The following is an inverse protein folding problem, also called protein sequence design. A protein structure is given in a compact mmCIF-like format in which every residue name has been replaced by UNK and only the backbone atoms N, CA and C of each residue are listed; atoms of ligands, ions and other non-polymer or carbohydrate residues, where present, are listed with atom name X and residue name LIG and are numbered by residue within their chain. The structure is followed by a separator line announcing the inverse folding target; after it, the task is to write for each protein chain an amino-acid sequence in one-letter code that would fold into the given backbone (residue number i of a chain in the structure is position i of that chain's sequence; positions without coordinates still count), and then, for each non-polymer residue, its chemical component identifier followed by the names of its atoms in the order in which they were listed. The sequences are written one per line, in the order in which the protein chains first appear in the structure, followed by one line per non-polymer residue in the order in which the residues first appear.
data_IF_016464641317
#
_entry.id   IF_016464641317
#
_cell.length_a   1.000
_cell.length_b   1.000
_cell.length_c   1.000
_cell.angle_alpha   90.00
_cell.angle_beta   90.00
_cell.angle_gamma   90.00
#
_symmetry.space_group_name_H-M   'P 1'
#
loop_
_entity.id
_entity.type
_entity.pdbx_description
1 polymer ?
#
# COMPACT_ATOMS: atom_id res chain seq x y z
N UNK A 1 -17.44 16.33 10.35
CA UNK A 1 -19.05 15.28 10.22
C UNK A 1 -18.10 13.77 10.76
N UNK A 2 -18.71 13.54 11.76
CA UNK A 2 -18.48 12.31 12.09
C UNK A 2 -18.86 11.24 10.78
N UNK A 3 -18.14 10.42 10.37
CA UNK A 3 -18.44 9.37 9.38
C UNK A 3 -18.65 7.78 10.35
N UNK A 4 -20.13 7.50 9.79
CA UNK A 4 -20.61 6.44 10.14
C UNK A 4 -19.73 5.03 10.33
N UNK A 5 -19.46 4.42 11.72
CA UNK A 5 -18.70 3.34 11.71
C UNK A 5 -19.33 2.13 10.96
N UNK A 6 -20.64 1.98 10.86
CA UNK A 6 -20.87 0.78 10.35
C UNK A 6 -20.74 0.84 8.95
N UNK A 7 -20.69 1.70 8.22
CA UNK A 7 -20.61 2.40 6.80
C UNK A 7 -18.92 1.83 6.44
N UNK A 8 -17.81 2.70 6.98
CA UNK A 8 -16.83 2.43 6.37
C UNK A 8 -15.83 0.60 6.73
N UNK A 9 -16.93 -0.19 7.52
CA UNK A 9 -16.33 -1.55 7.93
C UNK A 9 -17.02 -2.28 6.91
N UNK A 10 -18.55 -2.15 7.06
CA UNK A 10 -19.43 -2.76 5.41
C UNK A 10 -18.76 -2.58 4.13
N UNK A 11 -17.61 -1.32 4.18
CA UNK A 11 -17.25 -0.69 2.74
C UNK A 11 -15.98 -1.70 2.54
N UNK A 12 -15.33 -1.58 3.54
CA UNK A 12 -14.37 -2.86 3.52
C UNK A 12 -14.29 -4.14 3.24
N UNK A 13 -15.50 -5.07 3.93
CA UNK A 13 -16.06 -6.08 3.50
C UNK A 13 -16.44 -5.93 2.19
N UNK A 14 -16.97 -5.34 1.43
CA UNK A 14 -17.24 -5.02 0.41
C UNK A 14 -16.21 -5.50 -0.60
N UNK A 15 -15.16 -4.38 -0.45
CA UNK A 15 -13.51 -3.98 -1.28
C UNK A 15 -13.15 -5.87 -1.26
N UNK A 16 -12.78 -6.44 -0.13
CA UNK A 16 -11.92 -7.99 -0.15
C UNK A 16 -13.19 -8.68 -1.13
N UNK A 17 -14.41 -8.86 -0.76
CA UNK A 17 -15.31 -9.54 -1.63
C UNK A 17 -15.16 -9.16 -3.26
N UNK A 18 -15.57 -7.95 -3.26
CA UNK A 18 -14.84 -7.16 -4.69
C UNK A 18 -13.96 -8.01 -5.54
N UNK A 19 -12.72 -7.71 -5.02
CA UNK A 19 -11.46 -8.45 -5.50
C UNK A 19 -11.39 -9.60 -5.22
N UNK A 20 -11.94 -10.70 -4.01
CA UNK A 20 -12.30 -11.98 -4.33
C UNK A 20 -12.76 -12.90 -5.63
N UNK A 21 -14.24 -12.22 -5.73
CA UNK A 21 -15.18 -12.70 -6.88
C UNK A 21 -15.74 -11.92 -7.58
N UNK A 22 -15.40 -10.25 -7.51
CA UNK A 22 -15.51 -9.79 -8.70
C UNK A 22 -14.67 -9.98 -9.76
N UNK A 23 -15.06 -9.40 -10.89
CA UNK A 23 -14.35 -9.24 -12.59
C UNK A 23 -13.87 -7.20 -12.35
N UNK A 24 -12.87 -7.93 -10.96
CA UNK A 24 -12.13 -6.04 -11.34
C UNK A 24 -10.66 -5.96 -11.74
N UNK A 25 -10.45 -7.03 -12.70
CA UNK A 25 -9.17 -7.09 -13.25
C UNK A 25 -9.60 -5.82 -14.56
N UNK A 26 -8.46 -5.77 -15.26
CA UNK A 26 -8.43 -5.05 -16.59
C UNK A 26 -8.78 -6.00 -17.51
N UNK A 27 -9.73 -5.64 -18.28
CA UNK A 27 -10.34 -6.43 -19.47
C UNK A 27 -9.25 -5.79 -21.00
N UNK A 28 -8.81 -5.11 -21.01
CA UNK A 28 -8.03 -4.57 -22.28
C UNK A 28 -6.84 -3.80 -22.45
N UNK A 29 -6.52 -3.48 -20.72
CA UNK A 29 -4.94 -3.29 -20.67
C UNK A 29 -3.97 -4.23 -20.03
N UNK A 30 -2.80 -4.52 -20.35
CA UNK A 30 -1.77 -5.68 -19.69
C UNK A 30 -1.14 -5.04 -18.96
N UNK A 31 -0.19 -5.62 -17.75
CA UNK A 31 0.92 -5.01 -17.09
C UNK A 31 1.70 -4.63 -18.03
N UNK A 32 1.84 -4.66 -19.16
CA UNK A 32 3.04 -4.67 -20.08
C UNK A 32 4.17 -5.27 -20.23
N UNK A 33 3.96 -6.58 -18.96
CA UNK A 33 5.38 -7.24 -19.09
C UNK A 33 5.51 -8.38 -19.89
N UNK A 34 4.29 -8.72 -21.07
CA UNK A 34 4.25 -9.62 -22.27
C UNK A 34 5.35 -8.86 -23.33
N UNK A 35 5.74 -7.55 -23.12
CA UNK A 35 6.61 -6.85 -24.14
C UNK A 35 7.86 -7.09 -23.44
N UNK A 36 8.42 -8.01 -22.54
CA UNK A 36 9.76 -8.21 -22.28
C UNK A 36 10.02 -9.58 -22.28
N UNK A 37 11.55 -9.80 -22.69
CA UNK A 37 11.52 -11.20 -22.63
C UNK A 37 13.05 -11.08 -22.56
N UNK A 38 13.56 -11.98 -21.21
CA UNK A 38 14.70 -12.23 -20.72
C UNK A 38 14.82 -13.33 -21.59
N UNK A 39 16.79 -13.12 -22.22
CA UNK A 39 17.00 -14.23 -23.00
C UNK A 39 17.49 -15.27 -22.28
N UNK A 40 17.36 -16.48 -22.85
CA UNK A 40 17.58 -17.85 -22.45
C UNK A 40 18.62 -18.28 -22.71
N UNK A 41 19.78 -18.65 -21.62
CA UNK A 41 20.60 -18.72 -21.72
C UNK A 41 20.73 -20.07 -21.20
N UNK A 42 21.28 -21.54 -22.34
CA UNK A 42 21.12 -22.95 -22.23
C UNK A 42 22.44 -23.01 -21.00
N UNK A 43 23.81 -22.10 -21.39
CA UNK A 43 25.13 -22.73 -20.76
C UNK A 43 25.41 -21.57 -19.70
N UNK A 44 24.76 -21.58 -18.40
CA UNK A 44 24.37 -20.32 -17.33
C UNK A 44 25.81 -20.56 -16.69
N UNK A 45 26.28 -21.79 -16.89
CA UNK A 45 27.82 -21.89 -16.07
C UNK A 45 27.60 -21.38 -14.60
N UNK A 46 26.21 -21.75 -13.81
CA UNK A 46 25.85 -21.53 -12.62
C UNK A 46 24.63 -22.17 -11.61
N UNK A 47 25.22 -22.87 -10.75
CA UNK A 47 24.53 -23.65 -9.57
C UNK A 47 23.39 -22.98 -8.97
N UNK A 48 22.17 -23.47 -9.19
CA UNK A 48 20.86 -23.16 -8.58
C UNK A 48 21.10 -22.29 -7.30
N UNK A 49 21.74 -23.13 -6.11
CA UNK A 49 21.78 -23.37 -4.84
C UNK A 49 22.62 -21.95 -4.84
N UNK A 50 23.74 -21.05 -5.60
CA UNK A 50 24.79 -20.02 -5.57
C UNK A 50 23.55 -18.78 -6.09
N UNK A 51 22.61 -18.96 -6.36
CA UNK A 51 21.22 -17.91 -6.94
C UNK A 51 21.12 -17.14 -5.55
N UNK A 52 21.64 -16.07 -5.16
CA UNK A 52 21.34 -15.34 -3.88
C UNK A 52 20.22 -14.44 -4.49
N UNK A 53 19.11 -14.70 -3.74
CA UNK A 53 17.47 -13.31 -3.83
C UNK A 53 17.99 -12.19 -3.12
N UNK A 54 18.83 -12.33 -1.97
CA UNK A 54 18.40 -11.66 -0.53
C UNK A 54 18.84 -10.11 -1.21
N UNK A 55 18.38 -9.67 -1.03
CA UNK A 55 18.57 -7.49 -1.07
C UNK A 55 18.32 -6.87 -0.21
N UNK A 56 18.35 -5.29 -0.20
CA UNK A 56 18.59 -4.22 1.05
C UNK A 56 17.28 -3.19 0.55
N UNK A 57 16.37 -3.05 1.30
CA UNK A 57 15.25 -1.99 1.11
C UNK A 57 15.17 -1.58 2.17
N UNK A 58 14.77 0.33 2.04
CA UNK A 58 14.60 0.98 3.55
C UNK A 58 15.18 0.66 4.50
N UNK A 59 16.71 0.11 4.39
CA UNK A 59 17.25 0.06 5.96
C UNK A 59 17.63 -1.84 6.07
N UNK A 60 16.82 -2.18 5.84
CA UNK A 60 16.42 -3.94 6.56
C UNK A 60 16.46 -4.71 5.10
N UNK A 61 17.27 -5.98 5.37
CA UNK A 61 18.07 -6.95 4.50
C UNK A 61 16.50 -7.96 4.25
N UNK A 62 15.88 -8.25 2.92
CA UNK A 62 14.87 -9.40 2.76
C UNK A 62 15.78 -10.27 2.01
N UNK A 63 14.67 -11.47 2.02
CA UNK A 63 15.78 -13.01 1.72
C UNK A 63 14.94 -12.83 0.33
N UNK A 64 14.48 -12.55 -0.21
CA UNK A 64 13.33 -11.99 -1.62
C UNK A 64 13.24 -10.64 -1.81
N UNK A 65 13.60 -9.89 -3.33
CA UNK A 65 13.03 -8.85 -3.42
C UNK A 65 11.59 -8.45 -3.89
N UNK A 66 10.96 -9.15 -2.80
CA UNK A 66 9.54 -9.02 -2.85
C UNK A 66 8.72 -8.59 -1.62
N UNK A 67 7.52 -7.89 -2.25
CA UNK A 67 6.86 -6.89 -0.77
C UNK A 67 5.27 -8.15 -1.31
N UNK A 68 4.60 -8.00 0.24
CA UNK A 68 3.15 -8.24 -0.04
C UNK A 68 2.66 -6.69 0.18
N UNK A 69 1.68 -6.40 -0.84
CA UNK A 69 0.87 -4.93 -0.93
C UNK A 69 -0.18 -4.57 -0.28
N UNK A 70 0.24 -2.99 -0.34
CA UNK A 70 -1.19 -2.96 1.12
C UNK A 70 -2.51 -3.28 0.56
N UNK A 71 -3.46 -3.84 1.32
CA UNK A 71 -4.79 -4.63 0.83
C UNK A 71 -5.90 -4.17 1.87
N UNK A 72 -5.49 -4.27 3.65
CA UNK A 72 -6.64 -4.45 4.68
C UNK A 72 -6.31 -3.42 5.36
N UNK A 73 -7.03 -3.21 6.85
CA UNK A 73 -7.26 -3.09 7.64
C UNK A 73 -8.51 -2.42 8.77
N UNK A 74 -8.78 -3.04 9.96
CA UNK A 74 -10.25 -1.72 10.53
C UNK A 74 -11.21 -2.79 10.46
N UNK A 75 -10.92 -4.12 10.45
CA UNK A 75 -12.36 -4.66 10.38
C UNK A 75 -11.68 -5.94 11.11
N UNK A 76 -12.77 -7.26 11.75
CA UNK A 76 -12.38 -8.39 12.48
C UNK A 76 -11.60 -9.10 11.33
N UNK A 77 -12.41 -9.49 10.09
CA UNK A 77 -11.53 -10.33 9.12
C UNK A 77 -10.16 -9.52 8.12
N UNK A 78 -10.54 -8.07 8.37
CA UNK A 78 -8.83 -7.72 8.05
C UNK A 78 -8.08 -7.65 9.13
N UNK A 79 -7.94 -8.09 10.11
CA UNK A 79 -7.19 -8.58 11.26
C UNK A 79 -6.53 -9.82 10.89
N UNK A 80 -7.82 -11.02 10.12
CA UNK A 80 -6.89 -12.37 9.63
C UNK A 80 -6.16 -12.16 9.48
N UNK A 81 -7.02 -11.35 7.81
CA UNK A 81 -5.91 -11.45 6.84
C UNK A 81 -4.23 -10.93 6.87
N UNK A 82 -4.23 -9.28 7.80
CA UNK A 82 -3.41 -9.15 8.03
C UNK A 82 -2.12 -9.72 8.75
N UNK A 83 -2.75 -11.01 9.89
CA UNK A 83 -1.57 -11.72 10.75
C UNK A 83 -1.45 -13.00 9.84
N UNK A 84 -2.21 -13.33 9.05
CA UNK A 84 -1.79 -14.53 7.88
C UNK A 84 -0.64 -14.31 7.22
N UNK A 85 -1.17 -12.89 6.47
CA UNK A 85 0.44 -12.48 5.86
C UNK A 85 1.53 -12.15 6.20
N UNK A 86 0.82 -11.57 7.34
CA UNK A 86 2.15 -11.14 7.91
C UNK A 86 3.18 -12.67 8.76
N UNK A 87 2.45 -13.53 9.16
CA UNK A 87 3.14 -15.01 9.58
C UNK A 87 4.06 -15.09 8.04
N UNK A 88 3.39 -15.34 6.79
CA UNK A 88 4.07 -15.89 5.94
C UNK A 88 4.89 -14.66 5.15
N UNK A 89 5.12 -13.74 5.49
CA UNK A 89 6.00 -12.28 5.34
C UNK A 89 7.17 -12.76 5.98
N UNK A 90 7.06 -13.05 7.52
CA UNK A 90 7.99 -13.65 8.47
C UNK A 90 8.75 -14.75 8.12
N UNK A 91 7.86 -15.64 7.69
CA UNK A 91 8.66 -17.42 7.39
C UNK A 91 9.39 -17.10 5.68
N UNK A 92 8.82 -16.32 5.33
CA UNK A 92 9.81 -15.78 3.80
C UNK A 92 10.91 -15.25 3.68
N UNK A 93 11.09 -14.35 4.85
CA UNK A 93 11.90 -13.21 5.10
C UNK A 93 11.55 -11.78 3.71
N UNK A 94 10.65 -11.72 3.50
CA UNK A 94 10.07 -10.48 2.51
C UNK A 94 9.17 -9.46 3.19
N UNK A 95 8.92 -8.51 2.50
CA UNK A 95 8.47 -7.11 3.49
C UNK A 95 6.87 -7.08 3.54
N UNK A 96 6.52 -6.20 3.87
CA UNK A 96 4.87 -6.07 4.15
C UNK A 96 4.18 -4.81 4.23
N UNK A 97 3.23 -3.99 3.15
CA UNK A 97 3.00 -3.21 3.91
C UNK A 97 1.42 -3.27 4.12
N UNK A 98 0.55 -2.28 5.39
CA UNK A 98 -0.34 -2.51 6.04
C UNK A 98 -1.66 -1.68 5.15
N UNK A 99 -2.91 -2.49 5.11
CA UNK A 99 -3.74 -1.13 4.65
C UNK A 99 -3.95 0.01 5.10
N UNK A 100 -4.71 1.25 4.23
CA UNK A 100 -4.65 2.43 5.01
C UNK A 100 -4.71 2.58 6.57
N UNK A 101 -4.39 3.10 7.39
CA UNK A 101 -4.02 3.54 8.74
C UNK A 101 -4.87 4.75 9.14
N UNK A 102 -5.44 5.50 8.58
CA UNK A 102 -6.66 6.44 8.43
C UNK A 102 -7.54 6.29 9.46
N UNK A 103 -7.82 5.41 9.83
CA UNK A 103 -8.77 5.01 10.98
C UNK A 103 -8.43 5.34 12.27
N UNK A 104 -7.00 4.54 12.08
CA UNK A 104 -6.38 4.49 13.52
C UNK A 104 -5.85 6.70 14.08
N UNK A 105 -5.98 7.23 12.83
CA UNK A 105 -6.02 8.81 13.69
C UNK A 105 -7.33 9.08 13.96
N UNK A 106 -9.05 8.60 13.79
CA UNK A 106 -9.68 8.88 14.67
C UNK A 106 -10.11 8.07 15.48
N UNK A 107 -9.94 6.53 15.95
CA UNK A 107 -9.78 5.27 16.69
C UNK A 107 -9.17 4.47 17.06
N UNK A 108 -8.88 4.55 18.38
CA UNK A 108 -7.57 3.94 18.58
C UNK A 108 -7.88 2.65 18.85
N UNK A 109 -8.98 2.15 18.81
CA UNK A 109 -9.42 0.34 18.98
C UNK A 109 -8.70 -0.23 17.64
N UNK A 110 -9.10 0.85 16.46
CA UNK A 110 -8.86 0.28 15.51
C UNK A 110 -7.48 -0.44 14.99
N UNK A 111 -6.46 -0.01 15.77
CA UNK A 111 -5.04 -0.46 15.58
C UNK A 111 -4.74 -2.03 15.89
N UNK A 112 -5.46 -2.37 16.73
CA UNK A 112 -5.52 -3.76 16.72
C UNK A 112 -5.83 -4.93 15.44
N UNK A 113 -6.29 -4.07 14.63
CA UNK A 113 -6.66 -4.94 13.16
C UNK A 113 -5.22 -4.71 12.79
N UNK A 114 -3.98 -4.01 13.15
CA UNK A 114 -2.52 -3.96 12.26
C UNK A 114 -1.65 -3.96 12.92
N UNK A 115 -1.75 -4.18 14.56
CA UNK A 115 -0.32 -4.59 14.95
C UNK A 115 -0.59 -6.71 14.99
N UNK A 116 0.71 -6.30 13.76
CA UNK A 116 1.17 -7.54 13.48
C UNK A 116 2.35 -8.35 14.21
N UNK A 117 3.21 -7.05 15.07
CA UNK A 117 4.96 -7.26 15.07
C UNK A 117 4.76 -8.67 16.13
N UNK A 118 3.85 -9.13 17.26
CA UNK A 118 3.89 -10.41 17.72
C UNK A 118 4.19 -11.98 16.74
N UNK A 119 3.38 -11.51 15.78
CA UNK A 119 3.90 -13.00 14.55
C UNK A 119 4.93 -12.82 13.48
N UNK A 120 5.21 -11.02 13.43
CA UNK A 120 5.90 -10.99 12.34
C UNK A 120 7.25 -10.07 12.94
N UNK A 121 7.98 -10.15 13.79
CA UNK A 121 8.92 -9.66 14.90
C UNK A 121 9.84 -8.93 13.40
N UNK A 122 10.82 -9.21 12.45
CA UNK A 122 11.74 -9.06 12.09
C UNK A 122 11.05 -8.46 10.11
N UNK A 123 10.00 -8.34 9.82
CA UNK A 123 9.68 -7.91 8.71
C UNK A 123 9.64 -6.61 8.50
N UNK A 124 10.26 -6.45 7.21
CA UNK A 124 10.15 -4.97 7.09
C UNK A 124 8.74 -4.67 6.51
N UNK A 125 8.28 -3.79 7.71
CA UNK A 125 6.68 -3.72 7.87
C UNK A 125 6.08 -2.05 7.49
N UNK A 126 5.59 -1.54 6.32
CA UNK A 126 5.07 -0.61 5.86
C UNK A 126 3.60 0.04 6.14
N UNK A 127 3.85 0.80 6.58
CA UNK A 127 2.58 1.53 7.16
C UNK A 127 1.75 2.30 5.82
N UNK A 128 0.79 2.70 5.94
CA UNK A 128 0.28 3.42 4.92
C UNK A 128 -1.12 4.57 5.16
N UNK A 129 -0.44 5.22 4.23
CA UNK A 129 -1.79 6.67 4.49
C UNK A 129 -2.23 7.15 3.01
N UNK A 130 -3.53 7.64 2.65
CA UNK A 130 -3.89 8.41 1.56
C UNK A 130 -3.33 9.85 1.26
N UNK A 131 -2.75 10.15 -0.24
CA UNK A 131 -2.44 11.67 0.16
C UNK A 131 -3.44 12.73 0.22
N UNK A 132 -4.70 12.23 0.16
CA UNK A 132 -6.08 13.09 -0.07
C UNK A 132 -6.09 13.23 2.05
N UNK A 133 -6.05 12.60 2.58
CA UNK A 133 -5.67 12.79 3.96
C UNK A 133 -4.97 13.45 4.97
N UNK A 134 -3.87 13.85 3.91
CA UNK A 134 -2.79 14.75 4.49
C UNK A 134 -3.47 15.67 4.69
N UNK A 135 -3.40 16.26 5.82
CA UNK A 135 -3.46 17.93 6.54
C UNK A 135 -2.77 18.29 7.50
N UNK A 136 -2.85 19.47 7.84
CA UNK A 136 -1.89 19.77 8.63
C UNK A 136 -2.10 19.50 10.34
N UNK A 137 -1.39 19.14 11.02
CA UNK A 137 -1.04 18.40 12.00
C UNK A 137 -1.31 17.36 12.05
N UNK A 138 -1.34 16.35 11.04
CA UNK A 138 -1.40 14.79 10.85
C UNK A 138 -0.22 14.15 11.25
N UNK A 139 0.81 15.08 11.16
CA UNK A 139 2.15 14.27 10.92
C UNK A 139 2.55 13.47 12.23
N UNK A 140 2.09 14.20 13.49
CA UNK A 140 2.72 13.67 15.22
C UNK A 140 1.74 12.18 15.06
N UNK A 141 0.19 12.30 14.94
CA UNK A 141 -0.83 11.38 14.78
C UNK A 141 -0.42 10.23 14.09
N UNK A 142 0.22 10.50 13.03
CA UNK A 142 0.50 9.13 11.99
C UNK A 142 2.25 9.25 12.69
N UNK A 143 2.38 9.39 13.14
CA UNK A 143 4.37 9.10 13.20
C UNK A 143 4.08 8.33 14.84
N UNK A 144 2.74 8.42 15.93
CA UNK A 144 2.02 7.70 16.97
C UNK A 144 1.50 6.28 16.14
N UNK A 145 0.66 6.56 15.20
CA UNK A 145 0.66 5.45 14.27
C UNK A 145 1.32 4.78 14.16
N UNK A 146 2.06 5.35 13.10
CA UNK A 146 3.31 4.04 12.68
C UNK A 146 3.92 3.07 13.63
N UNK A 147 4.53 3.82 15.05
CA UNK A 147 5.38 3.70 16.28
C UNK A 147 4.08 2.63 16.44
N UNK A 148 2.79 2.84 16.86
CA UNK A 148 2.37 1.76 17.96
C UNK A 148 2.42 0.51 17.17
N UNK A 149 2.24 0.25 15.57
CA UNK A 149 2.16 -1.28 15.28
C UNK A 149 4.08 -1.52 14.60
N UNK A 150 4.85 -0.43 14.91
CA UNK A 150 6.08 -1.11 14.76
C UNK A 150 6.15 -1.27 13.54
N UNK A 151 5.78 -0.22 12.29
CA UNK A 151 6.16 0.27 11.15
C UNK A 151 7.56 0.64 10.78
N UNK A 152 8.07 0.78 10.04
CA UNK A 152 9.66 0.65 9.80
C UNK A 152 9.54 1.77 8.34
N UNK A 153 8.46 2.29 7.72
CA UNK A 153 8.55 3.42 7.09
C UNK A 153 7.31 3.37 6.42
N UNK A 154 6.44 4.46 5.56
CA UNK A 154 5.34 4.89 5.39
C UNK A 154 5.18 5.00 4.03
N UNK A 155 4.14 4.12 3.24
CA UNK A 155 3.37 4.52 2.35
C UNK A 155 2.36 5.32 2.24
N UNK A 156 2.53 6.63 1.35
CA UNK A 156 1.51 7.34 0.84
C UNK A 156 0.72 7.08 -0.59
N UNK A 157 -0.08 6.65 -0.30
CA UNK A 157 -0.94 6.32 -1.73
C UNK A 157 -1.81 7.44 -2.28
N UNK A 158 -1.78 7.57 -3.25
CA UNK A 158 -2.76 8.67 -4.53
C UNK A 158 -3.43 7.87 -5.43
N UNK A 159 -4.52 7.95 -5.41
CA UNK A 159 -5.67 6.79 -5.53
C UNK A 159 -6.78 8.03 -6.58
N UNK A 160 -6.38 9.16 -7.30
CA UNK A 160 -7.61 10.06 -7.26
C UNK A 160 -8.91 9.48 -8.37
N UNK A 161 -8.76 8.15 -9.27
CA UNK A 161 -9.67 7.84 -9.82
C UNK A 161 -10.43 6.67 -8.76
N UNK A 162 -9.77 6.34 -7.76
CA UNK A 162 -10.75 5.68 -6.97
C UNK A 162 -11.67 6.23 -6.36
N UNK A 163 -11.19 7.62 -5.68
CA UNK A 163 -11.79 8.68 -4.92
C UNK A 163 -13.07 8.75 -5.69
N UNK A 164 -12.75 8.99 -7.09
CA UNK A 164 -13.85 9.95 -8.21
C UNK A 164 -15.12 8.93 -8.19
N UNK A 165 -14.65 7.42 -7.97
CA UNK A 165 -15.53 6.56 -7.87
C UNK A 165 -16.60 6.45 -6.61
N UNK A 166 -15.59 6.38 -5.46
CA UNK A 166 -16.10 6.12 -4.70
C UNK A 166 -17.16 6.74 -3.97
N UNK A 167 -18.14 6.51 -3.61
CA UNK A 167 -19.37 7.30 -2.67
C UNK A 167 -18.61 7.73 -1.48
N UNK A 168 -18.61 9.61 -1.65
CA UNK A 168 -18.31 10.30 -0.72
C UNK A 168 -16.72 10.27 -0.83
N UNK A 169 -16.12 10.00 -1.84
CA UNK A 169 -14.93 10.23 -1.24
C UNK A 169 -14.23 11.46 -2.07
N UNK A 170 -12.65 11.52 -1.23
CA UNK A 170 -11.91 12.89 -1.21
C UNK A 170 -11.53 12.96 -2.74
N UNK A 171 -11.93 13.99 -3.65
CA UNK A 171 -11.86 14.37 -4.42
C UNK A 171 -10.62 15.42 -4.68
N UNK A 172 -10.29 15.93 -3.67
CA UNK A 172 -9.71 17.30 -3.93
C UNK A 172 -7.88 16.78 -4.06
N UNK A 173 -7.50 17.30 -4.70
CA UNK A 173 -6.48 16.97 -5.03
C UNK A 173 -5.02 17.95 -4.77
N UNK A 174 -6.09 19.28 -5.25
CA UNK A 174 -5.28 20.18 -4.61
C UNK A 174 -4.10 20.47 -3.82
N UNK A 175 -2.90 21.36 -3.90
CA UNK A 175 -2.11 21.61 -2.84
C UNK A 175 -1.64 19.72 -2.13
N UNK A 176 -1.86 19.11 -2.91
CA UNK A 176 -1.15 17.61 -2.23
C UNK A 176 0.36 16.98 -2.78
N UNK A 177 0.75 18.45 -3.12
CA UNK A 177 2.62 17.81 -3.62
C UNK A 177 3.39 18.33 -2.23
N UNK A 178 2.39 19.73 -2.34
CA UNK A 178 3.09 20.94 -1.01
C UNK A 178 3.27 19.81 0.06
N UNK A 179 1.57 18.94 0.88
CA UNK A 179 1.18 18.57 1.78
C UNK A 179 2.30 17.19 1.74
N UNK A 180 2.30 16.41 0.82
CA UNK A 180 3.93 16.04 0.56
C UNK A 180 5.22 15.90 1.19
N UNK A 181 5.26 17.44 0.68
CA UNK A 181 6.96 17.56 0.82
C UNK A 181 6.83 17.91 2.34
N UNK A 182 6.04 18.73 2.53
CA UNK A 182 5.48 18.68 4.40
C UNK A 182 5.52 17.85 5.42
N UNK A 183 5.19 16.57 5.22
CA UNK A 183 4.72 15.32 5.92
C UNK A 183 6.52 14.95 6.00
N UNK A 184 7.49 14.88 4.45
CA UNK A 184 8.37 14.05 4.28
C UNK A 184 9.47 14.85 4.95
N UNK A 185 9.57 15.86 5.29
CA UNK A 185 10.35 16.74 5.95
C UNK A 185 10.17 16.52 7.63
N UNK A 186 9.34 16.49 8.19
CA UNK A 186 8.65 16.48 9.23
C UNK A 186 8.58 14.95 10.24
N UNK A 187 8.48 13.93 9.07
CA UNK A 187 8.27 12.58 9.55
C UNK A 187 9.36 11.76 10.18
N UNK A 188 9.99 11.28 11.32
CA UNK A 188 10.90 10.45 11.41
C UNK A 188 11.25 9.33 10.59
N UNK A 189 10.05 8.69 9.14
CA UNK A 189 10.25 7.86 8.95
C UNK A 189 10.71 7.61 7.20
N UNK A 190 11.02 6.77 6.56
CA UNK A 190 11.13 7.11 5.41
C UNK A 190 9.96 6.35 4.65
N UNK A 191 9.69 7.64 3.79
CA UNK A 191 8.11 7.84 2.92
C UNK A 191 8.68 7.35 1.37
N UNK A 192 7.23 6.29 1.08
CA UNK A 192 7.35 6.42 -0.51
C UNK A 192 6.09 6.75 -0.79
N UNK A 193 6.41 7.00 -1.84
CA UNK A 193 4.81 6.87 -2.59
C UNK A 193 4.31 6.00 -3.53
N UNK A 194 3.26 5.66 -3.61
CA UNK A 194 2.23 4.72 -4.61
C UNK A 194 1.14 4.37 -5.37
N UNK A 195 1.04 4.08 -6.32
CA UNK A 195 -0.56 4.47 -6.84
C UNK A 195 -1.33 3.13 -6.11
N UNK A 196 -2.46 2.78 -6.83
CA UNK A 196 -3.20 1.96 -6.33
C UNK A 196 -3.93 0.55 -7.29
N UNK A 197 -3.68 0.88 -8.66
CA UNK A 197 -3.45 0.19 -9.53
C UNK A 197 -3.73 0.54 -11.15
N UNK A 198 -3.66 2.19 -11.47
CA UNK A 198 -3.67 2.68 -12.45
C UNK A 198 -2.22 3.57 -12.88
N UNK A 199 -1.27 3.45 -12.24
CA UNK A 199 0.06 3.38 -12.23
C UNK A 199 0.53 4.71 -12.26
N UNK A 200 1.73 5.29 -11.66
CA UNK A 200 2.63 6.36 -11.10
C UNK A 200 3.41 6.22 -13.17
N UNK A 201 2.84 7.17 -13.84
CA UNK A 201 3.24 7.73 -14.79
C UNK A 201 4.21 8.43 -15.11
N UNK A 202 4.79 8.92 -16.14
CA UNK A 202 5.95 10.19 -16.78
C UNK A 202 6.14 11.20 -16.05
N UNK A 203 4.76 11.52 -16.21
CA UNK A 203 4.63 13.07 -15.99
C UNK A 203 4.23 13.50 -13.82
N UNK A 204 3.63 11.96 -13.68
CA UNK A 204 3.57 12.33 -12.19
C UNK A 204 4.87 12.25 -11.06
N UNK A 205 5.63 11.03 -11.94
CA UNK A 205 6.84 11.04 -11.87
C UNK A 205 8.10 11.97 -11.52
N UNK A 206 7.96 12.73 -12.81
CA UNK A 206 8.72 13.85 -12.64
C UNK A 206 8.51 15.03 -11.56
N UNK A 207 6.60 15.18 -11.26
CA UNK A 207 6.69 16.06 -10.68
C UNK A 207 7.25 15.72 -8.82
N UNK A 208 7.42 14.38 -8.90
CA UNK A 208 8.04 14.05 -7.21
C UNK A 208 9.30 14.36 -7.47
N UNK A 209 9.65 14.61 -8.74
CA UNK A 209 11.89 14.95 -8.14
C UNK A 209 11.67 16.19 -6.97
N UNK A 210 13.12 16.04 -6.51
CA UNK A 210 13.13 17.06 -5.59
C UNK A 210 12.39 16.69 -3.99
N UNK A 211 11.52 16.03 -3.78
CA UNK A 211 10.99 15.44 -3.09
C UNK A 211 11.65 14.29 -2.47
N UNK A 212 12.65 14.28 -1.19
CA UNK A 212 13.38 13.54 -0.50
C UNK A 212 12.46 12.08 -0.58
N UNK A 213 12.10 11.40 -1.40
CA UNK A 213 11.45 10.07 -1.21
C UNK A 213 12.17 8.81 -1.28
N UNK A 214 11.84 7.88 -0.52
CA UNK A 214 12.71 6.65 -0.16
C UNK A 214 12.56 5.53 -1.12
N UNK A 215 11.18 6.00 -1.80
CA UNK A 215 10.98 4.77 -3.01
C UNK A 215 9.50 5.64 -3.87
N UNK A 216 9.47 4.65 -4.85
CA UNK A 216 8.66 4.88 -5.55
C UNK A 216 7.70 3.45 -6.02
N UNK A 217 6.58 3.15 -5.90
CA UNK A 217 5.56 2.26 -6.22
C UNK A 217 4.55 2.38 -7.16
N UNK A 218 5.08 1.63 -8.72
CA UNK A 218 4.25 2.19 -9.43
C UNK A 218 2.64 1.72 -9.55
N UNK A 219 2.50 0.57 -8.92
CA UNK A 219 0.99 -0.01 -8.89
C UNK A 219 0.50 0.01 -10.51
N UNK A 220 0.99 -0.37 -10.98
CA UNK A 220 0.65 -0.04 -12.85
C UNK A 220 -0.78 -1.07 -12.71
N UNK A 221 -0.70 -0.31 -14.02
CA UNK A 221 -2.65 -1.07 -14.61
C UNK A 221 -2.27 -2.53 -15.25
N UNK A 222 -3.04 -3.18 -15.29
CA UNK A 222 -3.03 -4.55 -15.70
C UNK A 222 -3.66 -5.50 -14.76
N UNK A 223 -3.20 -5.54 -12.85
CA UNK A 223 -3.82 -6.15 -11.88
C UNK A 223 -5.22 -5.77 -11.74
N UNK A 224 -5.41 -5.59 -10.68
CA UNK A 224 -6.61 -4.84 -9.67
C UNK A 224 -6.66 -3.46 -10.17
N UNK A 225 -8.26 -3.10 -10.73
CA UNK A 225 -8.16 -2.04 -10.95
C UNK A 225 -9.08 -1.39 -9.80
N UNK A 226 -8.97 -0.37 -8.70
CA UNK A 226 -9.68 0.02 -7.69
C UNK A 226 -10.95 0.93 -7.94
N UNK A 227 -10.95 1.65 -9.44
CA UNK A 227 -12.17 2.21 -9.80
C UNK A 227 -12.97 1.20 -10.46
N UNK A 228 -13.11 0.19 -10.75
CA UNK A 228 -13.58 -1.18 -11.09
C UNK A 228 -14.11 -2.09 -9.66
N UNK A 229 -13.63 -1.57 -9.08
CA UNK A 229 -13.87 -2.58 -6.84
C UNK A 229 -14.64 -1.27 -6.91
N UNK A 230 -14.78 -0.66 -7.04
CA UNK A 230 -16.20 1.03 -6.47
C UNK A 230 -16.82 0.71 -7.00
N UNK A 231 -16.35 0.67 -8.57
CA UNK A 231 -17.58 0.45 -9.47
C UNK A 231 -18.90 -0.74 -8.86
N UNK A 232 -18.19 -1.97 -8.47
CA UNK A 232 -19.32 -3.38 -8.13
C UNK A 232 -19.33 -2.50 -6.62
N UNK A 233 -18.62 -2.36 -5.82
CA UNK A 233 -18.92 -1.97 -4.24
C UNK A 233 -20.18 -0.49 -4.59
N UNK A 234 -20.37 -0.56 -5.37
CA UNK A 234 -21.39 0.92 -5.44
C UNK A 234 -22.45 0.35 -5.82
N UNK A 235 -22.37 -0.22 -7.35
CA UNK A 235 -23.55 -0.58 -8.30
C UNK A 235 -23.87 -2.26 -7.89
N UNK A 236 -23.19 -2.94 -7.78
CA UNK A 236 -22.90 -4.32 -7.74
C UNK A 236 -23.81 -4.90 -6.30
#
# INVERSE_FOLDING_TARGET
MTMDRSGLSHRKLRHIDACLTGAVEYETVTTGFERYRLPYNALTQTGLGAVDLSTRFLGETLQAPVLVGAMTGGAELSRTINRNLAEAAQKLGIGMMLGSQRIMLGDERAAGSFEVRELAPDVLLIGNIGLAQLSDGVVPKLADALHRVGADALAVHTNPLQEAMQDNGDTDFSGTLERLHGLVAELPYPVLVKEVGHGIGAVAAQRLRGIPLAAVDVAGAGGTSWARVEQLVRYG
#
